data_IF_908085237576
#
_entry.id   IF_908085237576
#
_cell.length_a   1.000
_cell.length_b   1.000
_cell.length_c   1.000
_cell.angle_alpha   90.00
_cell.angle_beta   90.00
_cell.angle_gamma   90.00
#
_symmetry.space_group_name_H-M   'P 1'
#
loop_
_entity.id
_entity.type
_entity.pdbx_description
1 polymer ?
#
# COMPACT_ATOMS: atom_id res chain seq x y z
N UNK A 1 -25.13 27.18 -11.96
CA UNK A 1 -24.70 26.12 -10.76
C UNK A 1 -24.46 27.32 -9.81
N UNK A 2 -25.39 27.15 -8.91
CA UNK A 2 -24.65 27.59 -7.56
C UNK A 2 -24.37 26.61 -7.20
N UNK A 3 -23.25 26.23 -5.73
CA UNK A 3 -23.19 25.33 -4.82
C UNK A 3 -22.23 25.75 -4.12
N UNK A 4 -22.47 25.50 -2.61
CA UNK A 4 -21.99 25.54 -1.61
C UNK A 4 -21.53 24.69 -1.04
N UNK A 5 -20.42 25.12 0.11
CA UNK A 5 -19.83 24.09 1.55
C UNK A 5 -20.99 24.00 2.67
N UNK A 6 -22.70 24.57 2.83
CA UNK A 6 -23.09 24.86 4.05
C UNK A 6 -24.56 24.75 3.50
N UNK A 7 -25.49 25.57 2.53
CA UNK A 7 -26.60 25.50 2.34
C UNK A 7 -27.06 26.32 1.02
N UNK A 8 -28.10 25.55 1.12
CA UNK A 8 -28.67 26.76 -0.47
C UNK A 8 -29.13 28.05 -0.07
N UNK A 9 -28.67 28.97 -0.89
CA UNK A 9 -28.42 30.33 -0.73
C UNK A 9 -29.98 30.94 -1.75
N UNK A 10 -29.99 32.13 -0.86
CA UNK A 10 -31.54 32.62 -1.45
C UNK A 10 -31.49 33.23 -2.57
N UNK A 11 -30.52 33.96 -2.59
CA UNK A 11 -30.37 34.62 -4.00
C UNK A 11 -30.03 33.52 -5.07
N UNK A 12 -29.80 32.09 -5.30
CA UNK A 12 -29.75 31.53 -6.25
C UNK A 12 -31.23 30.50 -6.33
N UNK A 13 -32.35 31.26 -5.65
CA UNK A 13 -33.24 30.30 -5.91
C UNK A 13 -34.68 31.51 -7.31
N UNK A 14 -34.18 32.80 -6.43
CA UNK A 14 -34.04 34.10 -8.22
C UNK A 14 -33.55 34.24 -8.93
N UNK A 15 -32.21 33.98 -8.71
CA UNK A 15 -31.52 34.05 -9.94
C UNK A 15 -31.82 33.47 -11.42
N UNK A 16 -32.38 33.95 -12.38
CA UNK A 16 -32.33 33.31 -13.72
C UNK A 16 -31.20 32.42 -14.47
N UNK A 17 -30.74 33.18 -14.25
CA UNK A 17 -28.59 32.00 -14.31
C UNK A 17 -28.47 31.32 -13.61
N UNK A 18 -29.19 31.16 -12.88
CA UNK A 18 -29.05 29.53 -11.69
C UNK A 18 -30.28 28.99 -12.19
N UNK A 19 -29.82 27.34 -12.90
CA UNK A 19 -30.91 26.49 -12.87
C UNK A 19 -30.51 25.26 -11.97
N UNK A 20 -28.98 25.02 -11.63
CA UNK A 20 -28.91 23.82 -10.29
C UNK A 20 -28.32 24.36 -9.11
N UNK A 21 -29.03 24.41 -7.63
CA UNK A 21 -28.36 24.56 -6.69
C UNK A 21 -28.16 23.32 -6.52
N UNK A 22 -26.92 23.89 -5.20
CA UNK A 22 -25.83 22.69 -4.56
C UNK A 22 -25.86 22.94 -3.58
N UNK A 23 -25.37 21.50 -2.57
CA UNK A 23 -24.83 21.94 -0.96
C UNK A 23 -24.29 20.46 -0.89
N UNK A 24 -22.85 21.15 -0.64
CA UNK A 24 -21.42 19.94 -0.20
C UNK A 24 -21.90 19.32 1.33
N UNK A 25 -21.71 18.22 1.90
CA UNK A 25 -21.73 17.78 3.29
C UNK A 25 -20.71 17.55 3.86
N UNK A 26 -20.19 18.08 5.08
CA UNK A 26 -18.99 17.62 5.31
C UNK A 26 -19.17 17.93 6.94
N UNK A 27 -18.58 17.23 7.80
CA UNK A 27 -18.23 17.29 9.42
C UNK A 27 -17.97 18.59 9.41
N UNK A 28 -17.08 19.42 8.73
CA UNK A 28 -16.55 20.86 9.32
C UNK A 28 -17.67 21.82 9.13
N UNK A 29 -18.91 21.76 8.44
CA UNK A 29 -20.50 22.33 8.06
C UNK A 29 -21.75 21.63 8.97
N UNK A 30 -21.27 20.66 9.56
CA UNK A 30 -22.40 19.96 10.50
C UNK A 30 -23.58 19.60 10.26
N UNK A 31 -23.06 18.90 8.72
CA UNK A 31 -24.29 18.65 7.88
C UNK A 31 -24.20 17.65 6.96
N UNK A 32 -23.23 16.54 7.51
CA UNK A 32 -23.09 15.15 6.39
C UNK A 32 -24.22 14.08 7.50
N UNK A 33 -25.46 14.68 7.42
CA UNK A 33 -26.48 13.35 7.51
C UNK A 33 -27.35 13.72 7.17
N UNK A 34 -28.55 12.49 7.04
CA UNK A 34 -29.35 11.86 5.94
C UNK A 34 -30.89 13.11 6.02
N UNK A 35 -30.91 13.94 7.09
CA UNK A 35 -31.66 15.01 7.56
C UNK A 35 -31.72 16.03 7.03
N UNK A 36 -30.18 16.07 6.27
CA UNK A 36 -29.75 17.67 5.51
C UNK A 36 -30.90 17.76 4.28
N UNK A 37 -30.39 16.57 3.56
CA UNK A 37 -31.25 16.64 2.25
C UNK A 37 -32.52 16.96 2.18
N UNK A 38 -33.58 16.78 3.27
CA UNK A 38 -35.08 17.13 3.19
C UNK A 38 -35.08 18.75 3.96
N UNK A 39 -34.23 19.02 4.51
CA UNK A 39 -33.97 20.32 4.36
C UNK A 39 -33.49 21.28 3.50
N UNK A 40 -32.81 21.09 2.73
CA UNK A 40 -32.14 21.52 1.53
C UNK A 40 -33.46 21.44 0.20
N UNK A 41 -33.95 20.51 0.27
CA UNK A 41 -35.19 20.57 -0.47
C UNK A 41 -36.22 21.17 -0.31
N UNK A 42 -36.70 21.59 1.34
CA UNK A 42 -37.38 22.44 1.54
C UNK A 42 -36.88 23.19 1.41
N UNK A 43 -35.93 23.96 1.69
CA UNK A 43 -35.26 25.60 1.29
C UNK A 43 -35.21 25.93 -0.13
N UNK A 44 -35.16 24.63 -1.32
CA UNK A 44 -35.02 24.93 -2.91
C UNK A 44 -36.40 24.72 -3.07
N UNK A 45 -37.86 24.22 -2.31
CA UNK A 45 -39.33 24.31 -2.52
C UNK A 45 -39.93 24.32 -4.03
N UNK A 46 -38.67 23.23 -4.61
CA UNK A 46 -39.12 22.53 -5.90
C UNK A 46 -38.91 24.03 -7.27
N UNK A 47 -38.31 24.94 -6.65
CA UNK A 47 -37.97 25.80 -7.56
C UNK A 47 -36.67 26.05 -8.99
N UNK A 48 -35.76 24.95 -8.29
CA UNK A 48 -34.83 24.49 -9.04
C UNK A 48 -34.13 23.16 -8.60
N UNK A 49 -33.73 22.73 -10.05
CA UNK A 49 -32.85 21.24 -9.75
C UNK A 49 -32.11 21.19 -8.65
N UNK A 50 -32.37 20.47 -7.44
CA UNK A 50 -31.60 20.22 -6.15
C UNK A 50 -30.39 18.52 -6.48
N UNK A 51 -29.40 19.22 -6.04
CA UNK A 51 -28.47 17.80 -5.79
C UNK A 51 -27.52 18.31 -5.05
N UNK A 52 -27.12 16.82 -4.68
CA UNK A 52 -25.85 17.28 -3.45
C UNK A 52 -24.71 17.06 -4.02
N UNK A 53 -24.17 18.40 -4.35
CA UNK A 53 -22.73 18.46 -4.86
C UNK A 53 -21.95 17.71 -4.46
N UNK A 54 -21.65 17.38 -3.25
CA UNK A 54 -20.39 16.75 -2.60
C UNK A 54 -21.16 16.45 -1.46
N UNK A 55 -20.42 14.37 -1.03
CA UNK A 55 -20.58 14.17 0.38
C UNK A 55 -19.33 13.15 0.56
N UNK A 56 -19.15 13.11 1.65
CA UNK A 56 -17.84 11.80 1.73
C UNK A 56 -17.03 11.60 3.34
N UNK A 57 -15.85 11.39 3.56
CA UNK A 57 -15.20 11.11 4.59
C UNK A 57 -15.83 10.66 5.66
N UNK A 58 -17.13 9.42 5.66
CA UNK A 58 -17.47 9.08 7.06
C UNK A 58 -17.61 7.76 6.33
N UNK A 59 -17.58 6.60 7.19
CA UNK A 59 -18.06 4.88 7.44
C UNK A 59 -18.81 4.99 6.36
N UNK A 60 -18.85 4.00 5.30
CA UNK A 60 -19.71 3.56 4.41
C UNK A 60 -21.26 3.50 4.83
N UNK A 61 -21.77 3.31 5.91
CA UNK A 61 -23.07 2.86 6.37
C UNK A 61 -23.62 4.25 6.97
N UNK A 62 -23.05 5.51 7.38
CA UNK A 62 -23.54 6.77 7.26
C UNK A 62 -23.03 7.34 5.60
N UNK A 63 -22.37 7.09 5.11
CA UNK A 63 -22.24 7.81 3.78
C UNK A 63 -23.78 7.02 3.18
N UNK A 64 -23.62 5.54 3.16
CA UNK A 64 -25.08 5.16 2.69
C UNK A 64 -26.17 5.77 3.44
N UNK A 65 -26.52 6.26 4.14
CA UNK A 65 -27.93 6.68 4.93
C UNK A 65 -27.71 7.95 4.55
N UNK A 66 -26.73 8.74 3.97
CA UNK A 66 -27.48 10.14 3.27
C UNK A 66 -26.82 9.87 1.52
N UNK A 67 -26.82 8.85 1.26
CA UNK A 67 -27.13 8.36 -0.10
C UNK A 67 -28.81 8.19 -0.32
N UNK A 68 -28.71 7.21 0.48
CA UNK A 68 -30.44 6.40 0.52
C UNK A 68 -31.49 7.69 1.11
N UNK A 69 -30.73 9.17 1.54
CA UNK A 69 -32.03 9.47 1.81
C UNK A 69 -32.37 10.39 0.52
N UNK A 70 -30.84 10.57 -0.15
CA UNK A 70 -30.55 11.43 -1.24
C UNK A 70 -31.75 10.83 -2.97
N UNK A 71 -31.74 9.14 -2.67
CA UNK A 71 -32.37 8.88 -3.55
C UNK A 71 -33.87 8.64 -3.10
N UNK A 72 -34.26 8.63 -1.82
CA UNK A 72 -35.51 8.29 -1.35
C UNK A 72 -36.48 9.20 -0.98
N UNK A 73 -35.77 10.71 -0.18
CA UNK A 73 -36.21 12.01 0.02
C UNK A 73 -37.42 12.53 -0.87
N UNK A 74 -38.37 12.55 -0.39
CA UNK A 74 -39.41 13.78 -1.57
C UNK A 74 -40.08 14.47 -0.16
N UNK A 75 -40.36 15.90 -0.84
CA UNK A 75 -40.21 17.21 0.19
C UNK A 75 -41.59 18.26 -1.42
N UNK A 76 -42.97 17.82 -0.99
CA UNK A 76 -43.94 18.71 -1.70
C UNK A 76 -43.68 18.31 -3.33
N UNK A 77 -43.72 16.49 -3.39
CA UNK A 77 -42.92 16.15 -4.56
C UNK A 77 -41.77 16.49 -5.52
N UNK A 78 -40.91 17.21 -4.82
CA UNK A 78 -39.71 17.55 -5.62
C UNK A 78 -38.72 16.28 -4.53
N UNK A 79 -37.68 16.05 -5.40
CA UNK A 79 -36.64 15.06 -4.56
C UNK A 79 -35.28 15.19 -5.34
N UNK A 80 -34.09 15.10 -4.74
CA UNK A 80 -32.46 15.44 -5.32
C UNK A 80 -32.73 14.71 -6.34
N UNK A 81 -32.01 15.40 -7.44
CA UNK A 81 -31.64 14.85 -8.90
C UNK A 81 -30.49 14.11 -8.73
N UNK A 82 -29.86 14.00 -7.73
CA UNK A 82 -28.71 13.07 -7.07
C UNK A 82 -27.51 13.60 -5.94
N UNK A 83 -26.64 12.42 -6.10
CA UNK A 83 -25.82 12.75 -4.92
C UNK A 83 -24.09 12.01 -5.62
N UNK A 84 -23.01 13.01 -5.37
CA UNK A 84 -21.79 12.85 -5.70
C UNK A 84 -21.11 12.43 -4.33
N UNK A 85 -20.59 11.31 -4.45
CA UNK A 85 -19.35 10.72 -3.30
C UNK A 85 -18.25 11.68 -3.66
N UNK A 86 -17.37 12.09 -3.02
CA UNK A 86 -16.09 12.66 -3.16
C UNK A 86 -14.94 11.49 -3.46
N UNK A 87 -14.22 11.84 -3.85
CA UNK A 87 -13.19 11.22 -3.87
C UNK A 87 -12.90 10.09 -5.18
N UNK A 88 -13.41 10.02 -6.11
CA UNK A 88 -13.21 8.78 -7.06
C UNK A 88 -11.53 9.77 -7.74
N UNK A 89 -10.76 8.43 -8.01
CA UNK A 89 -9.36 8.57 -9.21
C UNK A 89 -10.04 7.58 -10.19
N UNK A 90 -9.06 8.17 -11.50
CA UNK A 90 -9.02 6.97 -12.24
C UNK A 90 -7.33 6.68 -12.66
N UNK A 91 -7.29 5.88 -13.12
CA UNK A 91 -5.94 5.26 -13.06
C UNK A 91 -5.12 5.74 -13.62
N UNK A 92 -3.27 5.90 -13.52
CA UNK A 92 -1.84 6.39 -13.50
C UNK A 92 -1.50 5.94 -15.49
N UNK A 93 -1.26 6.86 -15.57
CA UNK A 93 -0.44 6.04 -16.82
C UNK A 93 0.74 4.89 -17.03
N UNK A 94 1.30 5.04 -15.75
CA UNK A 94 2.35 4.18 -15.60
C UNK A 94 1.98 3.11 -14.04
N UNK A 95 0.73 2.44 -14.14
CA UNK A 95 0.66 2.04 -13.22
C UNK A 95 -0.34 2.54 -12.01
N UNK A 96 -0.90 1.75 -11.46
CA UNK A 96 -1.79 2.34 -10.40
C UNK A 96 -3.02 3.44 -10.61
N UNK A 97 -3.76 3.73 -9.65
CA UNK A 97 -4.36 5.16 -9.38
C UNK A 97 -3.59 6.34 -9.64
N UNK A 98 -4.22 7.19 -9.68
CA UNK A 98 -4.00 8.51 -9.30
C UNK A 98 -4.80 8.18 -7.48
N UNK A 99 -4.40 9.05 -6.24
CA UNK A 99 -4.86 8.58 -5.28
C UNK A 99 -4.63 10.24 -4.70
N UNK A 100 -5.26 10.33 -3.24
CA UNK A 100 -5.36 11.38 -2.48
C UNK A 100 -5.57 11.30 -0.94
N UNK A 101 -4.88 11.68 0.34
CA UNK A 101 -5.18 10.66 1.38
C UNK A 101 -5.91 12.34 2.21
N UNK A 102 -6.85 11.97 2.69
CA UNK A 102 -7.61 13.47 3.47
C UNK A 102 -6.76 13.21 4.60
N UNK A 103 -6.70 14.75 5.40
CA UNK A 103 -6.35 14.69 6.61
C UNK A 103 -7.02 14.11 7.52
N UNK A 104 -8.55 13.23 7.46
CA UNK A 104 -8.58 12.72 8.25
C UNK A 104 -8.64 11.31 8.75
N UNK A 105 -7.51 10.66 7.45
CA UNK A 105 -7.18 9.50 7.17
C UNK A 105 -7.87 8.81 5.81
N UNK A 106 -8.94 9.23 5.26
CA UNK A 106 -9.17 8.27 4.29
C UNK A 106 -9.19 8.98 2.91
N UNK A 107 -8.64 7.41 1.91
CA UNK A 107 -8.36 7.83 0.91
C UNK A 107 -9.32 8.11 -0.18
N UNK A 108 -9.33 8.39 -1.26
CA UNK A 108 -9.73 8.49 -2.69
C UNK A 108 -10.08 7.21 -3.08
N UNK A 109 -10.96 6.77 -3.74
CA UNK A 109 -12.16 6.29 -4.06
C UNK A 109 -11.32 5.36 -5.50
N UNK A 110 -12.05 3.77 -5.97
CA UNK A 110 -11.01 3.30 -6.98
C UNK A 110 -12.15 2.06 -7.57
N UNK A 111 -12.68 2.76 -8.44
CA UNK A 111 -13.91 2.36 -9.63
C UNK A 111 -12.86 0.71 -9.97
N UNK A 112 -13.18 -0.53 -10.15
CA UNK A 112 -14.41 -0.96 -9.51
C UNK A 112 -15.08 -1.52 -8.12
N UNK A 113 -14.15 -1.01 -6.51
CA UNK A 113 -14.08 -1.25 -5.90
C UNK A 113 -12.95 -2.23 -5.31
N UNK A 114 -11.82 -2.27 -4.46
CA UNK A 114 -11.21 -3.11 -4.40
C UNK A 114 -11.29 -3.80 -2.90
N UNK A 115 -11.60 -5.02 -2.13
CA UNK A 115 -11.68 -5.48 -1.23
C UNK A 115 -10.44 -5.26 -0.03
N UNK A 116 -9.53 -5.62 -0.41
CA UNK A 116 -8.37 -5.78 0.13
C UNK A 116 -7.20 -4.51 -0.10
N UNK A 117 -7.04 -4.26 -0.88
CA UNK A 117 -6.24 -3.08 -1.10
C UNK A 117 -6.56 -1.46 -0.44
N UNK A 118 -8.22 -1.65 -0.70
CA UNK A 118 -8.98 -0.10 -0.15
C UNK A 118 -9.86 -0.98 1.21
N UNK A 119 -9.44 -2.13 1.83
CA UNK A 119 -10.17 -2.14 3.13
C UNK A 119 -10.58 -1.33 4.08
N UNK A 120 -8.75 -0.56 4.68
CA UNK A 120 -9.09 0.04 5.04
C UNK A 120 -9.76 1.45 5.08
N UNK A 121 -10.39 1.46 3.83
CA UNK A 121 -11.08 2.74 3.39
C UNK A 121 -12.26 2.34 3.13
N UNK A 122 -12.64 1.27 3.69
CA UNK A 122 -14.12 0.61 3.47
C UNK A 122 -14.62 0.71 1.57
N UNK A 123 -13.62 0.83 0.64
CA UNK A 123 -13.78 1.13 -0.79
C UNK A 123 -14.72 0.47 -1.58
N UNK A 124 -15.01 -1.25 -1.47
CA UNK A 124 -16.00 -2.01 -2.00
C UNK A 124 -17.23 -1.66 -1.63
N UNK A 125 -17.45 -1.40 -0.21
CA UNK A 125 -18.98 -1.02 0.06
C UNK A 125 -19.63 0.49 -0.24
N UNK A 126 -18.34 1.57 -0.64
CA UNK A 126 -18.61 2.90 -0.66
C UNK A 126 -18.74 2.89 -2.13
N UNK A 127 -18.09 1.72 -3.13
CA UNK A 127 -18.09 1.69 -4.25
C UNK A 127 -19.65 1.21 -4.98
N UNK A 128 -20.26 0.03 -3.74
CA UNK A 128 -21.47 -0.29 -3.99
C UNK A 128 -22.38 0.55 -3.84
N UNK A 129 -22.61 1.04 -2.44
CA UNK A 129 -23.00 2.22 -2.51
C UNK A 129 -23.80 3.10 -3.47
N UNK A 130 -22.52 3.47 -4.32
CA UNK A 130 -22.90 4.76 -5.51
C UNK A 130 -23.82 3.65 -6.59
N UNK A 131 -23.40 2.85 -7.05
CA UNK A 131 -23.92 1.80 -7.82
C UNK A 131 -25.67 0.87 -7.28
N UNK A 132 -25.72 0.77 -5.82
CA UNK A 132 -26.76 0.54 -5.64
C UNK A 132 -27.64 1.70 -5.95
N UNK A 133 -28.02 3.36 -5.25
CA UNK A 133 -28.27 4.27 -5.57
C UNK A 133 -28.58 4.36 -6.87
N UNK A 134 -27.22 4.69 -8.11
CA UNK A 134 -27.26 4.85 -9.42
C UNK A 134 -28.55 3.79 -9.86
N UNK A 135 -28.60 2.61 -9.09
CA UNK A 135 -29.77 1.30 -9.98
C UNK A 135 -31.25 1.91 -9.43
N UNK A 136 -31.17 2.40 -8.09
CA UNK A 136 -32.53 2.59 -7.28
C UNK A 136 -33.29 4.17 -7.73
N UNK A 137 -32.25 4.74 -8.72
CA UNK A 137 -32.56 6.59 -9.32
C UNK A 137 -32.90 5.64 -10.84
N UNK A 138 -32.77 4.73 -11.67
CA UNK A 138 -33.12 4.07 -12.73
C UNK A 138 -34.03 3.29 -12.76
N UNK A 139 -35.13 3.59 -11.32
CA UNK A 139 -36.26 2.36 -10.89
C UNK A 139 -35.61 0.70 -11.00
N UNK A 140 -34.20 0.79 -10.80
CA UNK A 140 -34.30 -0.78 -10.51
C UNK A 140 -33.83 -1.36 -9.50
N UNK A 141 -34.09 -2.96 -8.99
CA UNK A 141 -34.35 -2.93 -7.85
C UNK A 141 -33.02 -3.98 -7.55
N UNK A 142 -31.88 -3.94 -8.14
CA UNK A 142 -30.84 -4.27 -8.21
C UNK A 142 -29.54 -3.90 -8.95
N UNK A 143 -28.31 -3.55 -8.79
CA UNK A 143 -27.41 -3.23 -9.46
C UNK A 143 -26.89 -3.99 -10.63
N UNK A 144 -26.55 -3.35 -11.82
CA UNK A 144 -26.20 -3.74 -13.04
C UNK A 144 -24.71 -4.41 -12.68
N UNK A 145 -24.34 -5.59 -12.93
CA UNK A 145 -22.89 -6.57 -13.22
C UNK A 145 -22.29 -5.18 -13.96
N UNK A 146 -20.78 -4.97 -13.43
CA UNK A 146 -19.66 -4.39 -14.52
C UNK A 146 -19.89 -4.65 -15.86
N UNK A 147 -19.22 -3.98 -16.67
CA UNK A 147 -19.24 -4.00 -18.02
C UNK A 147 -17.78 -5.05 -18.19
N UNK A 148 -18.05 -5.92 -19.21
CA UNK A 148 -16.38 -6.50 -18.93
C UNK A 148 -15.36 -5.53 -19.27
N UNK A 149 -14.03 -5.34 -18.65
CA UNK A 149 -13.11 -4.37 -18.72
C UNK A 149 -12.65 -4.56 -20.34
N UNK A 150 -12.30 -3.12 -20.61
CA UNK A 150 -11.49 -3.06 -21.83
C UNK A 150 -9.98 -3.61 -21.52
N UNK A 151 -9.26 -3.56 -23.34
CA UNK A 151 -7.57 -4.13 -22.74
C UNK A 151 -7.05 -3.08 -22.01
N UNK A 152 -5.65 -3.38 -21.10
CA UNK A 152 -5.27 -2.16 -20.87
C UNK A 152 -4.21 -1.62 -21.34
N UNK A 153 -3.35 -0.69 -21.12
CA UNK A 153 -2.39 -0.42 -22.06
C UNK A 153 -1.37 -1.02 -21.40
N UNK A 154 -0.74 -1.89 -22.09
CA UNK A 154 1.05 -1.97 -21.62
C UNK A 154 2.08 -1.13 -21.67
N UNK A 155 2.89 -0.87 -21.27
CA UNK A 155 3.90 0.33 -20.90
C UNK A 155 5.63 -0.68 -21.49
N UNK A 156 6.18 -0.14 -22.57
CA UNK A 156 7.37 -0.19 -22.46
C UNK A 156 8.46 -0.20 -21.58
N UNK A 157 8.93 -1.23 -21.45
CA UNK A 157 10.17 -1.09 -20.61
C UNK A 157 11.19 -1.88 -20.49
N UNK A 158 12.36 -1.74 -20.68
CA UNK A 158 13.90 -2.65 -20.41
C UNK A 158 14.26 -3.30 -20.04
N UNK A 159 13.32 -3.40 -18.48
CA UNK A 159 13.81 -4.32 -17.48
C UNK A 159 12.50 -5.66 -17.58
N UNK A 160 12.53 -7.04 -17.74
CA UNK A 160 11.33 -7.68 -17.33
C UNK A 160 10.85 -7.70 -15.49
N UNK A 161 12.00 -6.85 -14.93
CA UNK A 161 11.70 -6.73 -13.51
C UNK A 161 10.82 -5.44 -13.29
N UNK A 162 10.48 -4.57 -14.34
CA UNK A 162 9.68 -3.80 -14.16
C UNK A 162 8.46 -3.13 -15.42
N UNK A 163 7.85 -4.15 -14.63
CA UNK A 163 6.76 -4.35 -15.77
C UNK A 163 5.28 -3.61 -15.52
N UNK A 164 4.94 -2.44 -15.88
CA UNK A 164 3.73 -2.08 -15.40
C UNK A 164 2.79 -1.38 -16.89
N UNK A 165 1.71 -0.96 -16.57
CA UNK A 165 0.68 -0.73 -17.57
C UNK A 165 -0.28 -0.32 -17.05
N UNK A 166 -1.46 1.48 -17.70
CA UNK A 166 -2.38 1.37 -17.32
C UNK A 166 -3.37 0.56 -17.22
N UNK A 167 -3.89 0.52 -16.24
CA UNK A 167 -5.24 -0.29 -15.63
C UNK A 167 -6.51 -0.24 -16.47
N UNK A 168 -7.63 -1.15 -17.27
CA UNK A 168 -8.43 -0.30 -17.40
C UNK A 168 -9.42 0.03 -16.77
N UNK A 169 -10.66 0.67 -17.28
CA UNK A 169 -11.54 0.89 -16.52
C UNK A 169 -12.36 -0.35 -16.12
N UNK A 170 -13.07 -0.33 -15.19
CA UNK A 170 -13.58 -1.30 -14.07
C UNK A 170 -12.76 -2.93 -13.88
N UNK A 171 -11.27 -2.88 -14.52
CA UNK A 171 -10.26 -3.74 -14.65
C UNK A 171 -10.24 -3.60 -12.74
N UNK A 172 -10.35 -5.32 -12.22
CA UNK A 172 -10.13 -5.16 -11.05
C UNK A 172 -9.05 -6.24 -10.30
N UNK A 173 -8.77 -7.04 -11.47
CA UNK A 173 -7.11 -8.21 -11.82
C UNK A 173 -6.44 -7.89 -12.94
N UNK A 174 -5.41 -8.14 -13.06
CA UNK A 174 -4.83 -8.47 -13.94
C UNK A 174 -3.85 -9.92 -14.23
N UNK A 175 -3.79 -10.38 -15.13
CA UNK A 175 -2.72 -11.72 -15.32
C UNK A 175 -1.74 -10.74 -16.53
N UNK A 176 -0.59 -11.77 -16.42
CA UNK A 176 0.62 -11.25 -17.62
C UNK A 176 0.73 -12.44 -17.84
N UNK A 177 0.93 -12.46 -19.35
CA UNK A 177 1.39 -13.67 -19.80
C UNK A 177 2.31 -12.92 -21.10
N UNK A 178 3.52 -14.35 -21.04
CA UNK A 178 4.93 -14.30 -21.58
C UNK A 178 4.92 -15.12 -22.25
N UNK A 179 5.73 -14.92 -23.86
CA UNK A 179 5.66 -15.98 -24.73
C UNK A 179 7.59 -15.40 -25.37
N UNK A 180 7.64 -16.51 -25.79
CA UNK A 180 8.92 -16.21 -26.82
C UNK A 180 9.31 -15.79 -28.50
N UNK A 181 8.04 -15.77 -28.82
CA UNK A 181 8.01 -15.00 -30.06
C UNK A 181 6.84 -14.04 -29.74
N UNK A 182 6.66 -13.36 -31.01
CA UNK A 182 5.95 -11.69 -30.81
C UNK A 182 4.12 -12.81 -31.28
N UNK A 183 4.09 -13.64 -31.58
CA UNK A 183 2.99 -14.46 -31.67
C UNK A 183 2.60 -15.47 -30.73
N UNK A 184 3.55 -15.69 -29.68
CA UNK A 184 2.80 -16.93 -28.38
C UNK A 184 4.06 -18.41 -28.96
N UNK A 185 3.81 -19.27 -28.54
CA UNK A 185 2.49 -19.51 -27.38
C UNK A 185 2.80 -18.84 -26.36
N UNK A 186 1.64 -18.42 -25.80
CA UNK A 186 0.97 -17.29 -24.35
C UNK A 186 1.34 -18.40 -23.29
N UNK A 187 1.96 -17.93 -22.19
CA UNK A 187 2.37 -18.68 -21.10
C UNK A 187 1.74 -17.45 -19.55
N UNK A 188 0.91 -17.99 -18.46
CA UNK A 188 0.77 -16.78 -17.65
C UNK A 188 1.53 -17.01 -16.65
N UNK A 189 2.35 -16.14 -16.43
CA UNK A 189 3.42 -16.03 -15.35
C UNK A 189 3.14 -14.65 -14.53
N UNK A 190 1.83 -13.84 -14.23
CA UNK A 190 1.48 -13.13 -13.04
C UNK A 190 -0.06 -13.33 -13.40
N UNK A 191 -0.52 -13.43 -12.32
CA UNK A 191 -2.12 -13.74 -12.15
C UNK A 191 -2.37 -12.94 -10.89
N UNK A 192 -4.05 -12.84 -11.07
CA UNK A 192 -4.87 -12.24 -9.76
C UNK A 192 -3.87 -10.64 -9.36
N UNK A 193 -2.95 -10.03 -10.24
CA UNK A 193 -2.43 -8.74 -9.53
C UNK A 193 -3.55 -7.83 -9.77
N UNK A 194 -3.22 -7.16 -8.39
CA UNK A 194 -3.78 -5.91 -8.50
C UNK A 194 -2.97 -4.50 -8.56
N UNK A 195 -3.65 -3.70 -9.52
CA UNK A 195 -2.96 -2.61 -9.02
C UNK A 195 -3.57 -1.32 -8.46
N UNK A 196 -4.77 -1.53 -7.57
CA UNK A 196 -5.07 -0.64 -6.75
C UNK A 196 -4.47 -0.21 -5.37
N UNK A 197 -3.37 -0.26 -5.09
CA UNK A 197 -2.40 -0.17 -4.37
C UNK A 197 -2.39 1.38 -4.06
N UNK A 198 -2.79 1.97 -2.73
CA UNK A 198 -2.81 2.94 -2.39
C UNK A 198 -1.06 3.71 -2.49
N UNK A 199 -1.45 5.05 -2.48
CA UNK A 199 -0.35 5.88 -2.18
C UNK A 199 1.09 5.18 -3.68
N UNK A 200 0.55 4.68 -4.42
CA UNK A 200 0.80 4.37 -5.75
C UNK A 200 2.30 5.50 -6.10
N UNK A 201 3.33 4.92 -6.21
CA UNK A 201 4.41 5.80 -7.10
C UNK A 201 5.37 4.79 -8.16
N UNK A 202 4.86 5.66 -9.55
CA UNK A 202 5.40 4.81 -10.43
C UNK A 202 7.09 5.09 -10.46
N UNK A 203 7.30 5.93 -9.53
CA UNK A 203 8.99 6.13 -9.71
C UNK A 203 9.51 4.93 -8.91
N UNK A 204 8.95 4.35 -8.01
CA UNK A 204 9.80 3.00 -7.18
C UNK A 204 8.56 2.15 -7.02
N UNK A 205 7.73 1.64 -7.41
CA UNK A 205 6.95 0.54 -7.69
C UNK A 205 6.71 0.22 -8.95
N UNK A 206 6.48 -1.41 -8.58
CA UNK A 206 6.60 -1.80 -10.12
C UNK A 206 4.92 -2.96 -9.61
N UNK A 207 4.23 -2.71 -11.24
CA UNK A 207 3.17 -4.00 -10.52
C UNK A 207 2.98 -5.49 -10.92
N UNK A 208 4.43 -5.28 -12.16
CA UNK A 208 4.62 -6.97 -12.31
C UNK A 208 6.40 -6.89 -12.26
N UNK A 209 6.21 -8.18 -11.91
CA UNK A 209 8.27 -9.01 -12.08
C UNK A 209 8.21 -10.16 -12.34
N UNK A 210 8.43 -10.24 -13.33
CA UNK A 210 8.84 -11.69 -14.05
C UNK A 210 10.07 -12.57 -12.97
N UNK A 211 10.16 -13.83 -13.71
CA UNK A 211 10.90 -14.92 -12.29
C UNK A 211 12.03 -14.75 -13.01
N UNK A 212 12.82 -14.18 -12.09
CA UNK A 212 14.48 -14.41 -12.84
C UNK A 212 15.11 -15.66 -13.23
N UNK A 213 14.25 -16.62 -12.38
CA UNK A 213 15.15 -17.95 -12.55
C UNK A 213 14.22 -19.05 -13.84
N UNK A 214 13.21 -18.05 -14.04
CA UNK A 214 12.74 -18.98 -15.49
C UNK A 214 13.04 -17.50 -16.71
N UNK A 215 13.83 -16.76 -16.54
CA UNK A 215 14.37 -16.06 -17.39
C UNK A 215 15.91 -16.27 -17.88
N UNK A 216 16.22 -16.62 -19.18
CA UNK A 216 17.70 -16.76 -19.93
C UNK A 216 18.44 -15.16 -20.34
N UNK A 217 19.63 -14.89 -19.89
CA UNK A 217 19.99 -13.69 -19.88
C UNK A 217 20.24 -13.91 -21.65
N UNK A 218 20.13 -12.45 -22.06
CA UNK A 218 20.61 -11.94 -23.63
C UNK A 218 19.43 -12.51 -24.44
N UNK A 219 18.26 -13.42 -23.86
CA UNK A 219 16.93 -13.51 -24.46
C UNK A 219 15.82 -12.44 -24.61
N UNK A 220 15.57 -12.66 -25.67
CA UNK A 220 14.44 -11.32 -25.90
C UNK A 220 12.86 -12.12 -25.36
N UNK A 221 11.99 -11.44 -24.48
CA UNK A 221 10.75 -12.20 -24.24
C UNK A 221 9.83 -11.22 -24.75
N UNK A 222 8.20 -11.39 -24.71
CA UNK A 222 7.50 -11.03 -25.14
C UNK A 222 5.80 -10.74 -24.02
N UNK A 223 5.56 -9.68 -24.08
CA UNK A 223 4.50 -9.49 -22.78
C UNK A 223 3.30 -8.79 -23.54
N UNK A 224 2.13 -9.35 -22.54
CA UNK A 224 0.74 -8.79 -22.78
C UNK A 224 0.23 -9.14 -21.60
N UNK A 225 -0.90 -7.91 -21.19
CA UNK A 225 -1.50 -7.97 -20.16
C UNK A 225 -3.36 -8.52 -20.14
N UNK A 226 -4.01 -9.19 -19.54
CA UNK A 226 -5.53 -8.41 -19.77
C UNK A 226 -5.86 -8.88 -18.27
N UNK A 227 -6.69 -7.26 -17.80
CA UNK A 227 -7.66 -6.83 -16.91
C UNK A 227 -9.03 -8.10 -16.70
N UNK A 228 -9.68 -7.74 -15.77
CA UNK A 228 -10.68 -8.81 -15.55
C UNK A 228 -11.50 -8.18 -14.36
N UNK A 229 -12.66 -8.62 -14.35
CA UNK A 229 -13.59 -8.61 -12.99
C UNK A 229 -15.04 -9.62 -13.36
N UNK A 230 -15.88 -9.27 -12.34
CA UNK A 230 -17.12 -10.27 -12.22
C UNK A 230 -17.78 -10.76 -13.95
N UNK A 231 -17.56 -9.52 -14.64
CA UNK A 231 -18.10 -9.74 -16.07
C UNK A 231 -16.93 -10.82 -16.98
N UNK A 232 -15.73 -10.83 -16.71
CA UNK A 232 -14.77 -11.72 -17.62
C UNK A 232 -13.37 -11.12 -17.88
N UNK A 233 -12.96 -11.52 -18.61
CA UNK A 233 -11.56 -11.08 -19.09
C UNK A 233 -11.20 -10.79 -20.31
N UNK A 234 -10.93 -9.05 -20.51
CA UNK A 234 -10.52 -8.15 -21.69
C UNK A 234 -9.87 -9.11 -23.16
N UNK A 235 -9.90 -8.37 -24.23
CA UNK A 235 -8.95 -8.73 -24.69
C UNK A 235 -7.51 -8.30 -24.05
N UNK A 236 -6.28 -8.83 -24.85
CA UNK A 236 -5.16 -8.81 -24.62
C UNK A 236 -4.96 -7.34 -24.52
N UNK A 237 -3.74 -6.56 -24.00
CA UNK A 237 -3.25 -5.47 -24.43
C UNK A 237 -2.20 -5.17 -25.82
N UNK A 238 -1.61 -4.73 -25.93
CA UNK A 238 -0.65 -4.42 -26.49
C UNK A 238 0.28 -5.62 -26.32
N UNK A 239 1.51 -5.98 -27.32
CA UNK A 239 3.10 -6.78 -26.95
C UNK A 239 3.59 -5.73 -27.03
N UNK A 240 4.57 -5.92 -26.10
CA UNK A 240 5.71 -5.15 -26.06
C UNK A 240 6.83 -6.43 -25.64
N UNK A 241 8.16 -5.85 -26.14
CA UNK A 241 9.07 -6.82 -26.29
C UNK A 241 10.75 -6.69 -25.56
N UNK A 242 11.02 -7.45 -24.97
CA UNK A 242 12.00 -6.86 -23.07
C UNK A 242 12.87 -7.91 -23.72
N UNK A 243 14.29 -7.45 -23.38
CA UNK A 243 15.89 -8.44 -24.07
C UNK A 243 15.86 -8.69 -21.95
N UNK A 244 16.11 -9.73 -21.55
CA UNK A 244 16.75 -10.02 -20.41
C UNK A 244 18.39 -9.59 -20.50
N UNK A 245 18.52 -8.30 -19.66
CA UNK A 245 20.48 -7.98 -19.90
C UNK A 245 20.75 -7.68 -18.33
N UNK A 246 19.96 -8.28 -17.29
CA UNK A 246 20.51 -7.46 -15.83
C UNK A 246 21.04 -9.01 -15.49
N UNK A 247 22.14 -8.90 -14.99
CA UNK A 247 22.71 -10.31 -14.80
C UNK A 247 22.90 -9.80 -12.81
N UNK A 248 22.36 -11.04 -12.17
CA UNK A 248 22.47 -10.84 -10.62
C UNK A 248 23.52 -10.92 -9.57
N UNK A 249 23.82 -9.89 -9.34
CA UNK A 249 24.90 -9.54 -8.42
C UNK A 249 24.79 -9.82 -6.94
N UNK A 250 25.97 -10.66 -5.74
CA UNK A 250 26.04 -10.70 -4.86
C UNK A 250 25.40 -9.31 -3.87
N UNK A 251 24.92 -9.59 -2.73
CA UNK A 251 24.75 -8.16 -2.02
C UNK A 251 26.08 -7.87 -1.76
N UNK A 252 26.44 -6.18 -1.28
CA UNK A 252 27.47 -5.76 -0.84
C UNK A 252 27.04 -5.08 0.47
N UNK A 253 27.89 -6.14 1.54
CA UNK A 253 27.84 -5.56 2.72
C UNK A 253 29.20 -4.93 3.09
N UNK A 254 28.47 -3.84 3.74
CA UNK A 254 29.42 -2.76 4.85
C UNK A 254 29.49 -3.13 6.53
N UNK A 255 30.21 -2.56 7.04
CA UNK A 255 30.89 -3.74 8.66
C UNK A 255 32.30 -3.13 8.46
N UNK A 256 32.11 -2.64 9.91
CA UNK A 256 33.49 -2.28 10.29
C UNK A 256 34.50 -2.77 10.91
N UNK A 257 35.33 -2.46 10.86
CA UNK A 257 36.82 -3.48 10.83
C UNK A 257 36.68 -4.29 12.20
N UNK A 258 36.76 -3.82 12.55
CA UNK A 258 36.90 -3.68 14.71
C UNK A 258 35.98 -3.18 15.12
N UNK A 259 36.02 -3.71 16.50
CA UNK A 259 35.28 -2.98 17.47
C UNK A 259 35.92 -3.50 18.78
N UNK A 260 35.48 -2.74 20.35
CA UNK A 260 36.21 -2.77 21.46
C UNK A 260 35.17 -3.01 22.47
N UNK A 261 35.14 -4.09 23.67
CA UNK A 261 34.06 -4.14 24.21
C UNK A 261 34.40 -4.66 25.83
N UNK A 262 34.25 -4.70 27.16
CA UNK A 262 34.29 -5.43 28.38
C UNK A 262 32.88 -6.57 28.05
N UNK A 263 33.78 -7.47 28.79
CA UNK A 263 32.33 -8.81 29.17
C UNK A 263 31.04 -8.28 29.93
N UNK A 264 31.14 -7.27 30.51
CA UNK A 264 30.07 -6.68 31.34
C UNK A 264 28.88 -5.62 30.74
N UNK A 265 29.27 -5.62 29.18
CA UNK A 265 28.75 -4.66 28.49
C UNK A 265 27.88 -4.54 26.88
N UNK A 266 29.14 -6.30 26.71
CA UNK A 266 29.17 -6.47 25.35
C UNK A 266 28.75 -5.56 24.10
N UNK A 267 28.94 -5.89 22.93
CA UNK A 267 29.27 -4.74 22.08
C UNK A 267 27.83 -4.95 20.80
N UNK A 268 27.62 -3.80 21.04
CA UNK A 268 26.62 -3.16 19.91
C UNK A 268 26.93 -3.75 18.40
N UNK A 269 26.45 -4.59 17.09
CA UNK A 269 27.03 -4.32 16.23
C UNK A 269 25.92 -4.09 15.20
N UNK A 270 26.10 -3.53 14.04
CA UNK A 270 25.88 -2.90 13.12
C UNK A 270 26.14 -2.94 11.74
N UNK A 271 25.29 -3.99 10.87
CA UNK A 271 25.59 -4.00 9.31
C UNK A 271 24.94 -3.33 8.49
N UNK A 272 25.24 -2.53 7.73
CA UNK A 272 24.28 -2.50 6.47
C UNK A 272 24.53 -3.28 4.76
N UNK A 273 23.63 -3.59 4.32
CA UNK A 273 23.96 -4.14 2.63
C UNK A 273 23.26 -3.23 1.44
N UNK A 274 23.61 -3.43 0.42
CA UNK A 274 22.99 -3.11 -0.40
C UNK A 274 22.52 -4.26 -1.68
N UNK A 275 21.71 -4.46 -2.53
CA UNK A 275 21.63 -5.78 -3.27
C UNK A 275 21.15 -4.74 -4.84
N UNK A 276 21.31 -5.40 -6.02
CA UNK A 276 20.17 -4.99 -7.27
C UNK A 276 19.28 -5.62 -7.31
N UNK A 277 18.06 -6.17 -6.30
CA UNK A 277 16.76 -6.37 -6.18
C UNK A 277 16.80 -7.86 -6.89
N UNK A 278 17.78 -8.73 -7.66
CA UNK A 278 17.62 -9.61 -7.98
C UNK A 278 17.87 -11.23 -6.97
N UNK A 279 17.70 -12.10 -6.76
CA UNK A 279 16.35 -12.83 -8.39
C UNK A 279 14.81 -11.67 -7.84
N UNK A 280 15.06 -11.45 -6.39
CA UNK A 280 13.97 -11.17 -5.95
C UNK A 280 14.57 -10.00 -4.88
N UNK A 281 13.49 -8.99 -4.10
CA UNK A 281 14.08 -7.89 -3.22
C UNK A 281 14.30 -8.41 -2.00
N UNK A 282 14.09 -9.96 -1.48
CA UNK A 282 14.05 -10.54 -0.23
C UNK A 282 16.04 -11.02 -0.25
N UNK A 283 16.51 -10.17 1.00
CA UNK A 283 17.62 -10.65 1.15
C UNK A 283 17.54 -10.84 2.74
N UNK A 284 17.90 -12.80 2.63
CA UNK A 284 18.48 -12.97 4.44
C UNK A 284 19.17 -12.56 4.50
N UNK A 285 19.78 -12.43 6.09
CA UNK A 285 20.83 -11.50 6.80
C UNK A 285 20.93 -12.19 8.30
N UNK A 286 22.03 -12.71 8.31
CA UNK A 286 22.60 -13.15 9.54
C UNK A 286 23.87 -12.87 10.26
N UNK A 287 24.19 -12.84 11.21
CA UNK A 287 25.41 -13.01 12.35
C UNK A 287 26.13 -14.82 12.42
N UNK A 288 27.28 -14.79 12.52
CA UNK A 288 27.75 -16.25 13.05
C UNK A 288 29.28 -15.44 13.70
N UNK A 289 29.36 -16.83 14.16
CA UNK A 289 30.92 -16.91 14.72
C UNK A 289 31.70 -18.04 14.46
N UNK A 290 32.29 -17.93 14.14
CA UNK A 290 33.79 -19.29 13.41
C UNK A 290 35.03 -19.33 14.89
N UNK A 291 34.43 -19.65 15.82
CA UNK A 291 36.02 -20.22 16.73
C UNK A 291 35.73 -20.42 18.07
N UNK A 292 36.58 -21.03 19.41
CA UNK A 292 36.20 -21.52 20.37
C UNK A 292 35.69 -20.70 21.58
N UNK A 293 34.60 -20.44 21.21
CA UNK A 293 34.37 -19.27 22.33
C UNK A 293 32.64 -18.83 22.26
N UNK A 294 31.93 -19.13 23.00
CA UNK A 294 30.67 -18.68 23.07
C UNK A 294 30.05 -17.44 23.20
N UNK A 295 29.45 -16.79 21.78
CA UNK A 295 29.29 -15.44 21.89
C UNK A 295 27.65 -16.07 21.49
N UNK A 296 26.95 -14.86 21.90
CA UNK A 296 25.28 -14.83 22.38
C UNK A 296 24.75 -13.83 21.43
N UNK A 297 24.09 -14.09 20.09
CA UNK A 297 23.46 -12.75 19.74
C UNK A 297 22.55 -12.38 20.56
N UNK A 298 21.43 -11.54 20.74
CA UNK A 298 20.06 -11.02 20.71
C UNK A 298 19.27 -11.84 20.02
N UNK A 299 19.55 -11.36 18.67
CA UNK A 299 19.25 -11.28 17.40
C UNK A 299 19.85 -11.62 16.50
N UNK A 300 20.24 -12.73 15.73
CA UNK A 300 21.12 -13.17 14.92
C UNK A 300 20.50 -12.79 13.18
N UNK A 301 19.50 -12.67 13.55
CA UNK A 301 19.05 -12.37 12.14
C UNK A 301 18.81 -11.44 11.68
N UNK A 302 19.27 -10.58 12.53
CA UNK A 302 19.27 -8.90 11.99
C UNK A 302 20.35 -8.22 12.14
N UNK A 303 20.55 -7.13 11.08
CA UNK A 303 21.39 -6.40 10.64
C UNK A 303 22.21 -5.57 11.96
N UNK A 304 21.31 -4.90 12.46
CA UNK A 304 21.25 -4.36 13.97
C UNK A 304 21.10 -5.31 15.32
N UNK A 305 22.18 -5.72 15.63
CA UNK A 305 22.09 -6.44 17.24
C UNK A 305 23.04 -6.38 18.48
N UNK A 306 22.99 -6.85 19.10
CA UNK A 306 23.75 -6.62 20.32
C UNK A 306 23.94 -8.48 20.71
N UNK A 307 26.01 -7.91 20.64
CA UNK A 307 26.17 -9.89 20.99
C UNK A 307 26.97 -9.77 22.77
N UNK A 308 27.06 -10.84 22.92
CA UNK A 308 28.12 -11.21 24.46
C UNK A 308 28.64 -11.99 24.30
N UNK A 309 29.87 -11.78 25.43
CA UNK A 309 31.01 -12.68 25.05
C UNK A 309 31.47 -13.52 27.15
N UNK A 310 31.46 -14.51 26.63
CA UNK A 310 31.76 -15.44 27.85
C UNK A 310 33.03 -15.31 29.06
N UNK A 311 34.13 -14.77 27.66
CA UNK A 311 35.79 -14.70 28.06
C UNK A 311 35.89 -13.85 27.63
N UNK A 312 37.23 -13.15 27.96
CA UNK A 312 38.11 -12.23 27.15
C UNK A 312 38.47 -12.56 26.31
N UNK A 313 39.14 -11.66 25.40
CA UNK A 313 39.38 -12.74 24.21
C UNK A 313 39.52 -11.95 22.77
N UNK A 314 40.06 -11.81 21.59
CA UNK A 314 39.74 -11.71 20.17
C UNK A 314 38.44 -12.68 19.81
N UNK A 315 37.38 -11.70 18.61
CA UNK A 315 36.18 -12.78 18.30
C UNK A 315 36.20 -11.80 16.83
N UNK A 316 36.03 -13.21 15.97
CA UNK A 316 35.64 -12.77 14.26
C UNK A 316 34.19 -13.69 14.33
N UNK A 317 33.56 -12.37 14.22
CA UNK A 317 31.93 -12.38 14.37
C UNK A 317 31.62 -11.67 12.45
N UNK A 318 30.96 -12.98 11.89
CA UNK A 318 31.04 -12.47 9.99
C UNK A 318 29.46 -12.68 9.86
N UNK A 319 28.97 -11.14 9.37
CA UNK A 319 27.77 -10.74 8.76
C UNK A 319 27.38 -11.37 7.63
N UNK A 320 26.42 -12.22 6.92
CA UNK A 320 26.07 -12.77 5.71
C UNK A 320 24.96 -12.17 5.11
N UNK A 321 24.91 -11.31 4.04
CA UNK A 321 23.73 -11.08 3.45
C UNK A 321 23.81 -11.83 1.81
N UNK A 322 22.25 -12.77 1.71
CA UNK A 322 21.98 -13.78 0.79
C UNK A 322 20.82 -13.31 -0.11
N UNK A 323 20.99 -12.62 -1.30
CA UNK A 323 19.67 -12.91 -2.30
C UNK A 323 19.02 -14.01 -2.93
N UNK A 324 19.57 -15.44 -1.83
CA UNK A 324 18.67 -16.54 -2.44
C UNK A 324 19.18 -17.19 -4.08
N UNK A 325 20.37 -16.88 -4.62
CA UNK A 325 21.31 -16.92 -5.37
C UNK A 325 22.40 -16.87 -5.35
N UNK A 326 22.93 -15.77 -4.51
CA UNK A 326 24.43 -15.54 -4.71
C UNK A 326 24.02 -14.68 -2.97
N UNK A 327 25.74 -14.91 -2.64
CA UNK A 327 25.74 -14.14 -1.10
C UNK A 327 26.98 -13.38 -1.09
N UNK A 328 27.21 -12.65 -0.10
CA UNK A 328 28.43 -12.06 0.40
C UNK A 328 28.49 -12.13 2.15
N UNK A 329 29.43 -11.85 2.27
CA UNK A 329 30.37 -12.03 4.21
C UNK A 329 30.73 -10.93 4.06
N UNK A 330 30.66 -10.38 5.22
CA UNK A 330 32.32 -9.62 5.91
C UNK A 330 32.47 -9.71 7.84
N UNK A 331 33.15 -10.00 8.46
CA UNK A 331 34.13 -9.80 9.59
C UNK A 331 34.40 -8.76 10.09
N UNK A 332 34.30 -8.83 11.34
CA UNK A 332 34.34 -7.59 12.15
C UNK A 332 35.19 -8.54 13.42
N UNK A 333 36.52 -7.77 13.54
CA UNK A 333 37.20 -8.25 15.17
C UNK A 333 36.73 -7.66 16.04
N UNK A 334 35.95 -8.48 17.45
CA UNK A 334 35.83 -7.27 18.32
C UNK A 334 36.55 -8.01 19.13
N UNK A 335 37.46 -7.49 20.04
CA UNK A 335 38.59 -6.87 21.36
C UNK A 335 37.65 -7.10 22.44
N UNK A 336 37.96 -8.31 23.38
CA UNK A 336 36.54 -8.05 24.48
C UNK A 336 37.49 -8.12 25.74
N UNK A 337 37.73 -7.07 26.61
CA UNK A 337 38.45 -6.86 27.71
C UNK A 337 37.73 -7.58 28.94
N UNK A 338 37.93 -7.54 30.16
CA UNK A 338 37.40 -7.92 31.65
C UNK A 338 36.72 -7.26 31.75
N UNK A 339 35.46 -7.78 32.88
CA UNK A 339 34.88 -7.00 33.06
C UNK A 339 35.23 -6.36 34.30
N UNK A 340 35.21 -4.77 33.94
CA UNK A 340 35.32 -3.67 34.57
C UNK A 340 35.20 -3.33 35.94
N UNK A 341 34.10 -4.13 36.56
CA UNK A 341 33.72 -4.26 37.90
C UNK A 341 34.77 -4.61 38.81
N UNK A 342 34.93 -4.17 39.92
CA UNK A 342 35.38 -4.62 41.52
C UNK A 342 34.80 -6.65 41.46
N UNK A 343 35.43 -7.23 41.93
CA UNK A 343 34.65 -8.47 42.49
C UNK A 343 34.38 -7.97 43.79
N UNK A 344 32.80 -8.08 44.13
CA UNK A 344 32.19 -7.61 45.27
C UNK A 344 33.01 -8.38 46.38
N UNK A 345 34.54 -8.52 46.63
CA UNK A 345 34.99 -9.04 47.52
C UNK A 345 35.46 -8.64 49.18
N UNK A 346 34.81 -6.91 48.86
CA UNK A 346 35.14 -5.71 49.62
C UNK A 346 34.43 -5.52 50.82
N UNK A 347 32.86 -6.34 50.79
CA UNK A 347 31.83 -6.36 51.78
C UNK A 347 32.07 -7.35 52.60
N UNK A 348 33.12 -7.68 53.24
CA UNK A 348 33.21 -8.89 54.39
C UNK A 348 34.27 -8.19 54.99
N UNK A 349 33.45 -7.04 55.87
CA UNK A 349 34.36 -6.96 57.42
C UNK A 349 32.79 -5.59 58.05
N UNK A 350 32.41 -6.43 58.21
CA UNK A 350 31.31 -5.86 59.21
C UNK A 350 32.06 -6.62 60.35
N UNK A 351 32.61 -5.65 61.32
CA UNK A 351 33.07 -6.06 62.97
C UNK A 351 32.23 -6.68 63.75
N UNK A 352 32.33 -7.68 64.27
CA UNK A 352 31.68 -8.51 65.37
C UNK A 352 31.84 -7.50 67.01
N UNK A 353 30.84 -6.97 67.14
CA UNK A 353 30.79 -6.50 68.21
C UNK A 353 29.39 -7.03 68.86
N UNK A 354 28.83 -7.54 69.31
CA UNK A 354 28.07 -7.76 70.78
C UNK A 354 27.35 -7.04 70.81
N UNK A 355 25.55 -7.18 71.45
CA UNK A 355 24.70 -7.41 72.37
C UNK A 355 23.58 -8.02 72.22
N UNK A 356 24.01 -8.99 73.61
CA UNK A 356 22.90 -9.41 74.03
C UNK A 356 22.83 -8.93 75.17
N UNK A 357 21.12 -8.52 75.46
CA UNK A 357 20.55 -8.86 76.77
C UNK A 357 19.62 -7.48 77.23
N UNK A 358 17.84 -7.72 77.18
CA UNK A 358 17.42 -6.66 77.84
C UNK A 358 16.11 -7.30 77.35
#
# INVERSE_FOLDING_TARGET
MDGTYKKINPFALTDPNVDIVSNHYYTNADNNHPGQVTQDLRAVGGQKVYLVGEFGLLPADQLNAIMQSIVHSEVNGAQAAGGLIWGFRGHRHDGGFYWHKESTGHYSYHLPGFAKEGEANQEQAVVDLVRTAAAQMAGQQTMAPLPKPEAPLLRETTSPFAINWMGAAVGRSYDVERAASPTGPWTVVGRDISDAVNEWNPETMVLFRDDYRQLQLGHTYYYRVTAKNESGRSAPSNVISVQHSEENQPPVVTLEPALTTTQDQGVELTASWQDDGLPSREVKVGWQHAGDGQVHFCHADRAQTRAWFTAPGTYALTFTADDGLLKSSKTVTVTVGEAGGESASGFLSLSRRSLWRG
#
